data_IF_405509346111
#
_entry.id   IF_405509346111
#
_cell.length_a   1.000
_cell.length_b   1.000
_cell.length_c   1.000
_cell.angle_alpha   90.00
_cell.angle_beta   90.00
_cell.angle_gamma   90.00
#
_symmetry.space_group_name_H-M   'P 1'
#
loop_
_entity.id
_entity.type
_entity.pdbx_description
1 polymer ?
#
# COMPACT_ATOMS: atom_id res chain seq x y z
N UNK A 1 53.15 6.52 24.00
CA UNK A 1 51.37 6.73 23.64
C UNK A 1 50.39 6.75 22.14
N UNK A 2 50.95 5.68 21.51
CA UNK A 2 50.45 4.78 20.41
C UNK A 2 50.24 3.79 20.53
N UNK A 3 50.08 3.14 21.38
CA UNK A 3 49.76 1.63 21.47
C UNK A 3 48.00 1.55 21.98
N UNK A 4 47.28 2.36 22.66
CA UNK A 4 45.92 2.21 22.62
C UNK A 4 44.89 2.69 21.56
N UNK A 5 45.59 3.44 20.48
CA UNK A 5 44.79 3.85 19.20
C UNK A 5 45.24 2.47 18.45
N UNK A 6 46.09 1.84 18.46
CA UNK A 6 46.24 0.83 17.53
C UNK A 6 45.43 -0.42 17.96
N UNK A 7 45.45 -0.81 19.55
CA UNK A 7 44.71 -1.42 19.85
C UNK A 7 43.36 -1.66 19.81
N UNK A 8 42.77 -0.65 19.99
CA UNK A 8 41.30 0.45 20.04
C UNK A 8 40.70 0.10 18.44
N UNK A 9 41.56 0.42 16.95
CA UNK A 9 41.55 -0.11 15.29
C UNK A 9 41.43 -1.07 15.62
N UNK A 10 42.26 -2.13 15.88
CA UNK A 10 41.98 -3.39 15.44
C UNK A 10 40.67 -4.42 16.54
N UNK A 11 40.42 -3.94 17.43
CA UNK A 11 39.33 -4.28 18.20
C UNK A 11 38.12 -3.81 17.48
N UNK A 12 38.07 -2.45 17.21
CA UNK A 12 36.93 -2.26 16.31
C UNK A 12 36.84 -3.09 14.99
N UNK A 13 38.16 -3.33 14.03
CA UNK A 13 37.92 -4.18 13.06
C UNK A 13 37.51 -5.73 13.15
N UNK A 14 37.61 -6.09 14.43
CA UNK A 14 37.54 -7.42 14.72
C UNK A 14 36.35 -7.45 14.96
N UNK A 15 35.66 -6.57 16.13
CA UNK A 15 34.06 -6.63 16.06
C UNK A 15 33.26 -6.20 15.59
N UNK A 16 33.70 -5.20 14.38
CA UNK A 16 32.67 -5.31 12.67
C UNK A 16 33.04 -7.00 11.92
N UNK A 17 34.18 -7.23 12.10
CA UNK A 17 33.77 -8.75 11.37
C UNK A 17 33.04 -9.71 11.54
N UNK A 18 32.83 -9.69 12.67
CA UNK A 18 32.10 -10.92 13.70
C UNK A 18 30.79 -9.99 13.33
N UNK A 19 30.55 -8.96 13.84
CA UNK A 19 28.99 -8.33 13.40
C UNK A 19 28.91 -8.84 12.07
N UNK A 20 29.63 -8.14 10.66
CA UNK A 20 29.42 -8.90 9.27
C UNK A 20 28.66 -10.25 9.42
N UNK A 21 29.91 -11.10 10.25
CA UNK A 21 29.62 -12.60 9.47
C UNK A 21 28.18 -13.59 10.17
N UNK A 22 27.61 -12.53 11.23
CA UNK A 22 26.05 -12.70 11.84
C UNK A 22 25.10 -12.34 10.70
N UNK A 23 24.96 -10.88 10.03
CA UNK A 23 24.47 -9.81 9.02
C UNK A 23 24.67 -11.19 8.00
N UNK A 24 25.52 -11.30 7.69
CA UNK A 24 25.72 -12.41 6.17
C UNK A 24 25.27 -13.82 6.46
N UNK A 25 24.89 -14.58 7.35
CA UNK A 25 24.24 -15.63 8.11
C UNK A 25 22.78 -15.47 8.09
N UNK A 26 22.48 -14.47 8.59
CA UNK A 26 20.66 -13.50 8.30
C UNK A 26 20.44 -13.29 7.08
N UNK A 27 21.30 -12.63 6.13
CA UNK A 27 21.03 -12.75 4.84
C UNK A 27 20.58 -13.83 4.25
N UNK A 28 21.34 -15.06 4.47
CA UNK A 28 21.49 -16.27 3.81
C UNK A 28 20.47 -17.31 4.24
N UNK A 29 19.71 -16.65 5.52
CA UNK A 29 18.33 -17.47 6.23
C UNK A 29 19.27 -18.80 7.07
N UNK A 30 20.44 -18.73 7.65
CA UNK A 30 21.14 -19.76 7.82
C UNK A 30 21.03 -19.57 9.18
N UNK A 31 20.25 -20.32 9.59
CA UNK A 31 20.04 -19.87 11.28
C UNK A 31 20.75 -20.60 12.96
N UNK A 32 21.33 -21.83 11.86
CA UNK A 32 22.80 -22.34 12.73
C UNK A 32 23.71 -21.30 13.01
N UNK A 33 24.51 -21.43 11.64
CA UNK A 33 25.73 -20.43 11.45
C UNK A 33 25.35 -19.05 12.34
N UNK A 34 24.20 -18.28 12.04
CA UNK A 34 24.20 -17.19 12.36
C UNK A 34 24.15 -16.98 14.06
N UNK A 35 23.52 -18.03 14.49
CA UNK A 35 23.61 -18.47 16.17
C UNK A 35 24.86 -18.55 16.29
N UNK A 36 25.72 -19.37 15.99
CA UNK A 36 27.04 -19.80 16.41
C UNK A 36 28.13 -18.30 15.97
N UNK A 37 28.03 -17.31 15.25
CA UNK A 37 28.72 -16.57 14.63
C UNK A 37 27.43 -14.95 16.24
N UNK A 38 27.15 -15.37 16.68
CA UNK A 38 26.77 -14.17 17.83
C UNK A 38 26.94 -14.54 18.92
N UNK A 39 26.86 -16.15 18.82
CA UNK A 39 28.00 -16.82 20.57
C UNK A 39 29.02 -16.39 20.71
N UNK A 40 30.07 -16.15 19.44
CA UNK A 40 31.42 -15.94 19.46
C UNK A 40 31.13 -14.16 19.66
N UNK A 41 30.70 -13.30 19.07
CA UNK A 41 30.67 -11.88 19.05
C UNK A 41 30.23 -11.72 20.73
N UNK A 42 29.31 -12.45 21.23
CA UNK A 42 29.08 -12.33 22.43
C UNK A 42 30.16 -12.33 23.33
N UNK A 43 30.93 -13.42 23.37
CA UNK A 43 32.16 -13.51 24.30
C UNK A 43 33.21 -13.18 24.25
N UNK A 44 33.28 -12.24 22.36
CA UNK A 44 34.54 -11.67 22.42
C UNK A 44 34.15 -9.93 22.87
N UNK A 45 33.30 -9.77 22.58
CA UNK A 45 32.48 -8.48 22.79
C UNK A 45 31.25 -8.18 23.35
N UNK A 46 31.00 -8.88 25.00
CA UNK A 46 30.10 -8.20 25.34
C UNK A 46 28.72 -7.20 25.57
N UNK A 47 29.51 -6.31 25.41
CA UNK A 47 28.56 -4.65 25.39
C UNK A 47 28.47 -4.21 24.46
N UNK A 48 28.51 -5.09 23.25
CA UNK A 48 28.25 -4.75 21.86
C UNK A 48 27.03 -4.72 21.65
N UNK A 49 26.23 -3.23 21.49
CA UNK A 49 25.15 -2.55 21.08
C UNK A 49 23.92 -3.28 20.36
N UNK A 50 24.69 -4.13 19.38
CA UNK A 50 23.72 -4.50 18.57
C UNK A 50 23.20 -5.89 18.94
N UNK A 51 24.18 -6.43 19.73
CA UNK A 51 23.71 -8.26 20.10
C UNK A 51 21.72 -8.17 20.36
N UNK A 52 21.47 -7.55 21.07
CA UNK A 52 19.89 -7.78 20.98
C UNK A 52 18.81 -7.91 20.95
N UNK A 53 19.43 -6.87 19.47
CA UNK A 53 19.22 -7.27 18.03
C UNK A 53 19.10 -7.98 16.90
N UNK A 54 20.40 -8.55 17.32
CA UNK A 54 21.27 -9.59 16.32
C UNK A 54 20.28 -10.86 16.54
N UNK A 55 20.31 -11.02 18.42
CA UNK A 55 19.67 -12.01 18.58
C UNK A 55 18.15 -12.05 18.33
N UNK A 56 17.57 -10.96 18.21
CA UNK A 56 16.16 -11.13 17.56
C UNK A 56 15.79 -11.44 16.35
N UNK A 57 16.63 -10.68 15.41
CA UNK A 57 16.67 -11.48 13.59
C UNK A 57 17.07 -12.88 13.56
N UNK A 58 17.53 -13.57 14.69
CA UNK A 58 18.24 -14.74 14.61
C UNK A 58 16.84 -15.53 15.58
N UNK A 59 16.68 -15.27 16.48
CA UNK A 59 15.19 -15.62 16.68
C UNK A 59 13.88 -15.81 16.01
N UNK A 60 13.37 -14.82 15.31
CA UNK A 60 12.74 -14.64 14.32
C UNK A 60 12.66 -15.54 12.79
N UNK A 61 14.02 -15.59 12.52
CA UNK A 61 14.55 -16.41 11.41
C UNK A 61 14.47 -17.93 11.84
N UNK A 62 14.63 -18.42 12.89
CA UNK A 62 14.31 -19.78 13.69
C UNK A 62 12.64 -19.83 13.42
N UNK A 63 12.04 -18.42 13.80
CA UNK A 63 10.18 -18.79 13.72
C UNK A 63 9.55 -19.45 12.92
N UNK A 64 10.27 -20.10 11.85
CA UNK A 64 9.43 -20.54 11.09
C UNK A 64 8.21 -21.63 10.70
N UNK A 65 6.83 -21.52 11.63
CA UNK A 65 5.78 -22.45 12.30
C UNK A 65 5.44 -22.24 10.76
N UNK A 66 5.07 -23.58 10.55
CA UNK A 66 4.12 -23.70 9.55
C UNK A 66 2.63 -23.78 9.67
N UNK A 67 2.18 -23.77 10.98
CA UNK A 67 1.03 -23.89 11.26
C UNK A 67 0.22 -23.07 11.17
N UNK A 68 -1.34 -22.80 10.80
CA UNK A 68 -2.22 -21.74 10.72
C UNK A 68 -2.14 -20.49 11.73
N UNK A 69 -2.89 -19.87 12.09
CA UNK A 69 -3.43 -18.93 12.90
C UNK A 69 -4.42 -19.11 13.56
N UNK A 70 -4.31 -19.82 14.60
CA UNK A 70 -5.76 -19.89 15.26
C UNK A 70 -7.03 -18.85 15.10
N UNK A 71 -6.56 -17.59 15.52
CA UNK A 71 -7.47 -16.53 15.17
C UNK A 71 -6.82 -14.96 14.90
N UNK A 72 -7.73 -14.18 14.94
CA UNK A 72 -7.17 -12.45 14.43
C UNK A 72 -6.24 -12.31 15.89
N UNK A 73 -6.55 -12.62 16.63
CA UNK A 73 -5.74 -12.09 17.87
C UNK A 73 -4.26 -12.57 17.77
N UNK A 74 -4.43 -13.45 17.17
CA UNK A 74 -2.98 -14.38 17.65
C UNK A 74 -2.05 -13.56 16.01
N UNK A 75 -2.72 -13.53 14.95
CA UNK A 75 -2.08 -13.10 13.76
C UNK A 75 -1.91 -11.44 14.09
N UNK A 76 -2.62 -10.64 14.94
CA UNK A 76 -2.60 -9.14 15.27
C UNK A 76 -1.22 -8.92 15.87
N UNK A 77 -1.21 -9.88 16.96
CA UNK A 77 0.10 -10.15 17.78
C UNK A 77 1.32 -10.37 16.91
N UNK A 78 1.48 -11.10 16.12
CA UNK A 78 2.64 -11.58 15.27
C UNK A 78 2.75 -10.88 14.28
N UNK A 79 1.74 -9.61 13.39
CA UNK A 79 1.61 -8.84 12.80
C UNK A 79 2.73 -7.70 13.47
N UNK A 80 2.07 -7.43 15.02
CA UNK A 80 2.62 -5.99 16.03
C UNK A 80 3.94 -6.08 16.25
N UNK A 81 4.35 -7.44 16.47
CA UNK A 81 5.77 -7.94 16.96
C UNK A 81 6.87 -7.73 15.91
N UNK A 82 6.40 -8.23 14.17
CA UNK A 82 6.93 -8.08 13.16
C UNK A 82 7.57 -6.17 13.04
N UNK A 83 6.07 -5.53 12.94
CA UNK A 83 6.42 -4.03 12.97
C UNK A 83 7.43 -3.37 13.69
N UNK A 84 7.02 -3.73 15.17
CA UNK A 84 7.46 -2.59 16.58
C UNK A 84 8.78 -3.09 17.01
N UNK A 85 9.29 -4.51 16.51
CA UNK A 85 10.18 -4.65 16.90
C UNK A 85 11.16 -4.95 15.75
N UNK A 86 10.93 -6.39 15.17
CA UNK A 86 12.01 -7.39 13.51
C UNK A 86 11.88 -6.20 13.00
N UNK A 87 11.11 -5.76 12.44
CA UNK A 87 11.07 -4.39 11.59
C UNK A 87 12.27 -3.44 11.68
N UNK A 88 12.52 -2.38 12.77
CA UNK A 88 13.57 -1.24 12.90
C UNK A 88 15.10 -2.30 13.33
N UNK A 89 15.00 -3.66 14.11
CA UNK A 89 15.76 -4.31 14.13
C UNK A 89 16.99 -5.01 12.71
N UNK A 90 15.93 -5.09 11.74
CA UNK A 90 16.41 -5.29 10.31
C UNK A 90 16.77 -4.46 9.53
N UNK A 91 16.25 -3.16 9.18
CA UNK A 91 16.40 -1.79 9.37
C UNK A 91 18.26 -1.24 9.39
N UNK A 92 18.10 -1.95 10.90
CA UNK A 92 19.12 -1.10 11.51
C UNK A 92 20.29 -2.17 11.11
N UNK A 93 20.47 -3.21 11.25
CA UNK A 93 21.46 -4.17 10.86
C UNK A 93 21.96 -4.50 9.71
N UNK A 94 21.22 -5.18 8.99
CA UNK A 94 20.89 -5.40 7.80
C UNK A 94 20.81 -4.45 6.50
N UNK A 95 20.77 -2.94 6.83
CA UNK A 95 20.79 -1.84 5.70
C UNK A 95 19.92 -2.50 4.51
N UNK A 96 20.71 -2.21 3.58
CA UNK A 96 20.15 -2.41 2.04
C UNK A 96 19.56 -4.06 1.90
N UNK A 97 19.90 -4.78 2.79
CA UNK A 97 19.17 -6.17 2.57
C UNK A 97 18.21 -6.53 3.72
N UNK A 98 17.55 -5.52 4.49
CA UNK A 98 16.36 -5.33 4.98
C UNK A 98 14.95 -5.66 4.44
N UNK A 99 15.24 -4.95 3.57
CA UNK A 99 13.62 -5.01 2.59
C UNK A 99 13.65 -6.50 2.40
N UNK A 100 14.71 -7.36 1.58
CA UNK A 100 14.34 -8.48 0.74
C UNK A 100 13.84 -9.81 2.27
N UNK A 101 14.60 -9.45 3.18
CA UNK A 101 15.05 -10.33 4.26
C UNK A 101 13.37 -10.40 4.99
N UNK A 102 12.59 -8.69 4.89
CA UNK A 102 11.65 -8.61 5.65
C UNK A 102 10.59 -9.16 5.01
N UNK A 103 10.32 -9.12 3.63
CA UNK A 103 9.42 -9.37 3.06
C UNK A 103 9.51 -10.95 2.93
N UNK A 104 10.19 -12.08 2.86
CA UNK A 104 10.13 -13.50 3.23
C UNK A 104 9.40 -14.03 4.69
N UNK A 105 9.35 -12.40 5.62
CA UNK A 105 8.44 -12.71 6.88
C UNK A 105 7.73 -12.14 6.86
N UNK A 106 7.08 -11.11 5.51
CA UNK A 106 5.70 -10.95 6.17
C UNK A 106 4.91 -12.30 4.87
N UNK A 107 5.63 -12.91 3.75
CA UNK A 107 5.13 -13.58 3.58
C UNK A 107 5.14 -15.47 4.17
N UNK A 108 5.52 -15.66 5.00
CA UNK A 108 5.41 -16.35 6.45
C UNK A 108 3.91 -16.17 7.01
N UNK A 109 4.04 -14.73 7.46
CA UNK A 109 2.90 -14.70 8.39
C UNK A 109 1.71 -14.86 7.19
N UNK A 110 1.69 -14.34 6.16
CA UNK A 110 0.51 -14.22 5.05
C UNK A 110 0.23 -16.11 4.81
N UNK A 111 0.82 -16.51 4.74
CA UNK A 111 0.56 -18.43 4.34
C UNK A 111 0.26 -18.16 5.46
N UNK A 112 0.24 -18.06 6.79
CA UNK A 112 -0.26 -18.49 7.91
C UNK A 112 -1.15 -18.08 7.93
N UNK A 113 -1.78 -16.61 8.11
CA UNK A 113 -3.03 -16.29 8.00
C UNK A 113 -3.81 -16.54 6.84
N UNK A 114 -3.62 -17.66 5.87
CA UNK A 114 -4.60 -17.71 4.61
C UNK A 114 -6.11 -18.59 4.65
N UNK A 115 -5.83 -19.20 5.76
CA UNK A 115 -7.19 -19.57 6.28
C UNK A 115 -8.07 -18.55 6.95
N UNK A 116 -7.67 -17.77 7.92
CA UNK A 116 -8.60 -16.63 8.52
C UNK A 116 -9.48 -16.09 7.37
N UNK A 117 -10.40 -15.92 7.43
CA UNK A 117 -11.73 -15.01 6.95
C UNK A 117 -11.48 -13.95 7.53
N UNK A 118 -11.97 -12.66 6.22
CA UNK A 118 -11.87 -11.38 6.62
C UNK A 118 -13.04 -10.89 8.02
N UNK A 119 -12.66 -10.15 8.63
CA UNK A 119 -13.38 -9.82 10.09
C UNK A 119 -13.09 -8.30 10.17
N UNK A 120 -14.47 -7.46 9.61
CA UNK A 120 -14.45 -5.70 9.30
C UNK A 120 -13.78 -5.59 10.90
N UNK A 121 -13.70 -6.10 12.33
CA UNK A 121 -13.08 -5.43 13.16
C UNK A 121 -11.51 -5.38 13.24
N UNK A 122 -11.02 -6.65 12.89
CA UNK A 122 -9.63 -6.97 12.29
C UNK A 122 -9.40 -6.54 10.70
N UNK A 123 -9.45 -5.67 10.31
CA UNK A 123 -9.15 -5.17 9.00
C UNK A 123 -7.94 -5.41 8.33
N UNK A 124 -7.02 -5.47 9.44
CA UNK A 124 -5.22 -5.76 8.91
C UNK A 124 -5.10 -7.26 9.56
N UNK A 125 -5.92 -7.83 10.04
CA UNK A 125 -5.44 -9.42 10.52
C UNK A 125 -5.77 -10.09 9.24
N UNK A 126 -5.78 -9.77 8.25
CA UNK A 126 -6.14 -10.41 6.77
C UNK A 126 -5.07 -11.08 5.78
N UNK A 127 -4.60 -12.18 5.49
CA UNK A 127 -3.41 -12.79 4.53
C UNK A 127 -3.40 -11.58 3.51
N UNK A 128 -4.60 -10.56 2.67
CA UNK A 128 -4.36 -10.07 1.49
C UNK A 128 -3.31 -8.54 2.30
N UNK A 129 -3.85 -8.04 3.57
CA UNK A 129 -2.69 -6.70 3.95
C UNK A 129 -1.33 -7.57 3.92
N UNK A 130 -0.87 -8.49 4.60
CA UNK A 130 0.35 -9.31 5.02
C UNK A 130 0.83 -9.39 3.69
N UNK A 131 0.20 -10.03 2.20
CA UNK A 131 0.76 -10.14 0.73
C UNK A 131 1.11 -8.95 0.55
N UNK A 132 0.76 -7.77 0.55
CA UNK A 132 0.85 -6.10 0.07
C UNK A 132 2.49 -5.69 0.93
N UNK A 133 2.51 -6.15 1.84
CA UNK A 133 3.68 -5.52 2.50
C UNK A 133 4.94 -6.60 2.01
N UNK A 134 4.27 -7.66 1.71
CA UNK A 134 5.71 -9.01 0.91
C UNK A 134 5.62 -8.88 -0.30
N UNK A 135 4.92 -6.95 -1.08
CA UNK A 135 5.34 -6.99 -2.23
C UNK A 135 4.41 -8.45 -3.12
N UNK A 136 3.77 -9.10 -2.52
CA UNK A 136 3.23 -9.95 -3.69
C UNK A 136 2.02 -9.99 -3.83
N UNK A 137 1.67 -8.89 -4.70
CA UNK A 137 1.10 -8.13 -5.38
C UNK A 137 -0.08 -9.01 -6.12
N UNK A 138 0.01 -10.15 -6.85
CA UNK A 138 -0.81 -10.55 -7.24
C UNK A 138 -1.55 -11.76 -6.23
N UNK A 139 -0.93 -12.31 -5.39
CA UNK A 139 -1.05 -13.19 -4.39
C UNK A 139 -2.15 -12.46 -3.71
N UNK A 140 -1.83 -11.25 -3.71
CA UNK A 140 -2.59 -10.22 -2.34
C UNK A 140 -4.17 -10.10 -3.26
N UNK A 141 -3.57 -9.54 -4.99
CA UNK A 141 -5.12 -9.66 -5.46
C UNK A 141 -6.06 -10.89 -5.50
N UNK A 142 -5.28 -12.00 -5.29
CA UNK A 142 -5.95 -13.25 -5.36
C UNK A 142 -7.04 -13.63 -4.20
N UNK A 143 -6.33 -13.23 -2.94
CA UNK A 143 -6.50 -13.52 -1.64
C UNK A 143 -8.17 -12.12 -0.87
N UNK A 144 -7.80 -11.24 -1.58
CA UNK A 144 -8.74 -10.30 -1.64
C UNK A 144 -10.16 -10.50 -2.61
N UNK A 145 -9.76 -11.47 -4.03
CA UNK A 145 -10.70 -12.09 -4.67
C UNK A 145 -11.85 -12.87 -4.15
N UNK A 146 -11.20 -13.12 -2.87
CA UNK A 146 -12.18 -14.54 -2.55
C UNK A 146 -12.88 -13.69 -1.30
N UNK A 147 -12.76 -12.67 -0.61
CA UNK A 147 -13.49 -11.82 0.39
C UNK A 147 -15.29 -11.72 -0.53
N UNK A 148 -16.17 -12.07 0.24
CA UNK A 148 -17.00 -11.75 -0.34
C UNK A 148 -17.71 -10.17 -0.19
N UNK A 149 -18.07 -10.20 -1.26
CA UNK A 149 -18.95 -8.61 -1.92
C UNK A 149 -17.61 -7.46 -1.19
N UNK A 150 -16.38 -7.66 -1.27
CA UNK A 150 -14.89 -7.18 -1.26
C UNK A 150 -14.98 -5.81 -2.00
N UNK A 151 -15.68 -5.58 -3.43
CA UNK A 151 -15.80 -4.20 -3.73
C UNK A 151 -16.77 -3.28 -3.41
N UNK A 152 -17.13 -3.97 -2.55
CA UNK A 152 -18.27 -3.03 -1.47
C UNK A 152 -17.92 -2.32 -0.67
N UNK A 153 -16.83 -3.33 -0.08
CA UNK A 153 -15.93 -3.05 1.38
C UNK A 153 -14.74 -1.72 1.40
N UNK A 154 -14.42 -0.84 2.12
CA UNK A 154 -13.54 0.05 1.45
C UNK A 154 -12.04 -0.75 2.02
N UNK A 155 -11.92 -1.51 2.78
CA UNK A 155 -10.81 -1.82 3.45
C UNK A 155 -10.07 -2.79 2.04
N UNK A 156 -11.19 -4.16 2.06
CA UNK A 156 -10.73 -5.59 0.85
C UNK A 156 -10.41 -4.14 -0.29
N UNK A 157 -11.20 -3.62 -1.18
CA UNK A 157 -11.39 -2.70 -2.05
C UNK A 157 -9.67 -1.41 -2.43
N UNK A 158 -9.54 -0.81 -0.86
CA UNK A 158 -8.28 -0.24 -0.90
C UNK A 158 -7.23 -1.22 -1.56
N UNK A 159 -7.21 -2.55 -1.04
CA UNK A 159 -5.90 -3.98 -1.08
C UNK A 159 -6.20 -4.35 -2.71
N UNK A 160 -7.18 -4.33 -3.18
CA UNK A 160 -7.29 -4.55 -4.54
C UNK A 160 -6.68 -3.73 -5.55
N UNK A 161 -6.89 -2.53 -5.62
CA UNK A 161 -6.55 -1.15 -6.22
C UNK A 161 -4.85 -1.21 -6.03
N UNK A 162 -4.13 -1.33 -4.61
CA UNK A 162 -3.45 -1.17 -4.45
C UNK A 162 -2.48 -2.11 -5.34
N UNK A 163 -2.72 -3.72 -5.02
CA UNK A 163 -2.28 -4.85 -5.42
C UNK A 163 -2.63 -4.54 -7.16
N UNK A 164 -4.01 -4.18 -7.95
CA UNK A 164 -3.30 -3.81 -9.18
C UNK A 164 -3.12 -2.99 -9.55
N UNK A 165 -2.63 -2.10 -8.90
CA UNK A 165 -1.91 -0.75 -9.25
C UNK A 165 -0.41 -1.17 -9.51
N UNK A 166 0.26 -1.91 -8.91
CA UNK A 166 1.56 -2.53 -8.79
C UNK A 166 1.86 -3.89 -9.91
N UNK A 167 0.73 -4.37 -10.33
CA UNK A 167 0.74 -5.74 -11.26
C UNK A 167 0.56 -4.61 -12.94
N UNK A 168 -0.64 -4.25 -13.04
CA UNK A 168 -1.04 -3.55 -13.86
C UNK A 168 -1.24 -2.41 -14.75
N UNK A 169 -0.30 -1.12 -13.62
CA UNK A 169 -0.31 0.15 -13.68
C UNK A 169 -1.79 0.67 -13.64
N UNK A 170 -1.82 1.98 -13.94
CA UNK A 170 -3.01 3.04 -13.39
C UNK A 170 -4.14 2.89 -14.60
N UNK A 171 -3.50 2.78 -15.61
CA UNK A 171 -5.05 2.39 -16.99
C UNK A 171 -6.38 1.99 -16.86
N UNK A 172 -6.12 0.49 -16.68
CA UNK A 172 -7.34 -0.68 -16.40
C UNK A 172 -7.78 -0.22 -14.81
N UNK A 173 -7.23 0.53 -13.94
CA UNK A 173 -7.69 0.73 -12.70
C UNK A 173 -8.77 2.18 -12.52
N UNK A 174 -8.78 2.67 -13.29
CA UNK A 174 -9.47 3.76 -13.02
C UNK A 174 -11.03 3.74 -12.31
N UNK A 175 -11.56 2.41 -12.59
CA UNK A 175 -13.14 1.98 -12.40
C UNK A 175 -13.18 2.20 -10.59
N UNK A 176 -11.84 0.94 -10.37
CA UNK A 176 -11.86 0.68 -8.81
C UNK A 176 -11.31 2.26 -7.96
N UNK A 177 -10.59 2.68 -8.67
CA UNK A 177 -9.88 4.59 -8.17
C UNK A 177 -11.14 4.70 -7.74
N UNK A 178 -12.40 4.99 -8.88
CA UNK A 178 -13.91 5.89 -8.63
C UNK A 178 -14.31 5.30 -7.61
N UNK A 179 -14.22 4.10 -7.70
CA UNK A 179 -15.25 3.29 -6.17
C UNK A 179 -14.56 3.29 -5.07
N UNK A 180 -13.34 3.34 -4.97
CA UNK A 180 -12.45 3.54 -3.81
C UNK A 180 -12.75 5.28 -3.38
N UNK A 181 -12.94 6.36 -4.09
CA UNK A 181 -12.63 7.35 -3.91
C UNK A 181 -14.31 8.04 -3.70
N UNK A 182 -15.44 7.29 -3.42
CA UNK A 182 -16.73 7.33 -3.33
C UNK A 182 -16.73 6.94 -2.00
N UNK A 183 -16.36 5.47 -2.01
CA UNK A 183 -16.82 4.37 -0.47
C UNK A 183 -16.00 4.68 0.63
N UNK A 184 -14.46 5.32 0.25
CA UNK A 184 -13.64 5.85 1.25
C UNK A 184 -12.15 6.77 0.73
N UNK A 185 -12.74 8.01 0.71
CA UNK A 185 -11.39 9.01 0.28
C UNK A 185 -10.75 9.33 0.87
N UNK A 186 -10.15 8.54 2.26
CA UNK A 186 -9.25 9.09 2.99
C UNK A 186 -8.16 7.36 2.74
N UNK A 187 -9.02 6.50 2.28
CA UNK A 187 -8.02 5.07 2.04
C UNK A 187 -7.66 5.29 0.73
N UNK A 188 -8.32 6.16 -0.52
CA UNK A 188 -7.94 6.20 -1.61
C UNK A 188 -6.34 7.31 -1.78
N UNK A 189 -7.00 8.47 -0.86
CA UNK A 189 -5.08 8.91 -0.38
C UNK A 189 -4.10 7.84 0.10
N UNK A 190 -4.37 7.41 0.86
CA UNK A 190 -3.47 6.33 1.29
C UNK A 190 -3.13 5.31 0.76
N UNK A 191 -3.49 5.06 -0.30
CA UNK A 191 -2.95 4.65 -1.64
C UNK A 191 -2.64 5.10 -2.61
N UNK A 192 -2.90 6.42 -2.93
CA UNK A 192 -2.45 6.95 -4.02
C UNK A 192 -0.92 7.65 -3.64
N UNK A 193 -0.76 7.98 -2.12
CA UNK A 193 0.83 8.37 -1.70
C UNK A 193 1.55 7.52 -1.13
N UNK A 194 1.11 5.61 -1.18
CA UNK A 194 2.56 5.00 -1.92
C UNK A 194 2.52 4.79 -3.80
N UNK A 195 2.07 5.67 -4.15
CA UNK A 195 2.15 5.45 -5.77
C UNK A 195 2.90 6.40 -6.67
N UNK A 196 4.04 5.68 -7.19
CA UNK A 196 4.55 7.17 -8.01
C UNK A 196 4.22 6.60 -9.62
N UNK A 197 3.03 7.08 -10.09
CA UNK A 197 2.70 6.83 -11.11
C UNK A 197 2.58 8.43 -11.76
N UNK A 198 3.37 8.72 -12.71
CA UNK A 198 3.27 10.18 -13.35
C UNK A 198 2.38 10.99 -14.30
N UNK A 199 1.51 10.00 -14.18
CA UNK A 199 0.20 10.55 -15.03
C UNK A 199 -0.45 11.16 -13.93
N UNK A 200 -0.72 10.68 -12.71
CA UNK A 200 -1.63 10.71 -11.59
C UNK A 200 -1.45 12.00 -10.45
N UNK A 201 0.27 12.12 -10.06
CA UNK A 201 0.74 13.19 -9.78
C UNK A 201 0.07 14.83 -9.73
N UNK A 202 0.36 14.85 -11.06
CA UNK A 202 0.30 16.00 -12.04
C UNK A 202 -1.28 15.97 -12.13
N UNK A 203 -2.13 15.21 -12.24
CA UNK A 203 -3.55 15.78 -12.07
C UNK A 203 -4.63 15.69 -10.76
N UNK A 204 -3.72 15.00 -9.25
CA UNK A 204 -3.98 15.31 -8.35
C UNK A 204 -3.44 17.10 -7.88
N UNK A 205 -2.22 17.24 -8.16
CA UNK A 205 -2.15 18.74 -8.11
C UNK A 205 -2.78 19.83 -8.36
N UNK A 206 -2.90 19.76 -10.10
CA UNK A 206 -4.07 19.97 -10.37
C UNK A 206 -5.47 20.36 -9.80
N UNK A 207 -5.85 19.15 -9.45
CA UNK A 207 -7.26 19.04 -8.78
C UNK A 207 -7.33 19.97 -7.70
N UNK A 208 -5.82 19.83 -6.60
CA UNK A 208 -6.03 20.15 -5.56
C UNK A 208 -5.79 22.14 -5.22
N UNK A 209 -5.30 22.38 -6.80
CA UNK A 209 -5.47 23.93 -7.09
C UNK A 209 -6.86 24.22 -7.96
N UNK A 210 -6.94 23.24 -8.48
CA UNK A 210 -8.16 24.47 -9.31
C UNK A 210 -9.95 23.68 -8.81
N UNK A 211 -10.08 22.30 -7.90
CA UNK A 211 -11.28 22.34 -7.21
C UNK A 211 -11.77 23.20 -6.32
N UNK A 212 -12.79 23.46 -6.27
CA UNK A 212 -13.59 24.04 -4.87
C UNK A 212 -14.18 23.67 -4.68
N UNK A 213 -14.22 22.83 -3.50
CA UNK A 213 -14.72 21.77 -2.44
C UNK A 213 -15.25 22.37 -1.25
N UNK A 214 -14.99 20.78 0.07
CA UNK A 214 -14.95 21.04 1.23
C UNK A 214 -13.37 21.67 1.79
N UNK A 215 -12.38 21.36 1.10
CA UNK A 215 -10.69 21.59 1.38
C UNK A 215 -10.30 20.69 2.24
N UNK A 216 -11.26 19.26 2.16
CA UNK A 216 -10.61 18.30 3.04
C UNK A 216 -10.55 16.75 2.46
N UNK A 217 -9.89 15.89 2.30
CA UNK A 217 -9.85 14.62 2.32
C UNK A 217 -11.18 14.09 1.06
N UNK A 218 -12.04 14.74 1.70
CA UNK A 218 -13.53 14.26 1.19
C UNK A 218 -13.80 15.00 0.03
N UNK A 219 -12.92 15.76 -0.63
CA UNK A 219 -13.33 16.18 -2.06
C UNK A 219 -12.51 15.14 -2.99
N UNK A 220 -11.92 14.31 -2.25
CA UNK A 220 -11.11 13.16 -3.50
C UNK A 220 -12.32 12.33 -3.95
N UNK A 221 -13.35 12.27 -3.14
CA UNK A 221 -14.81 11.76 -4.15
C UNK A 221 -14.82 12.56 -5.40
N UNK A 222 -14.94 13.34 -5.88
CA UNK A 222 -15.06 13.99 -6.90
C UNK A 222 -14.02 14.20 -7.48
N UNK A 223 -12.74 13.95 -7.23
CA UNK A 223 -11.44 13.51 -8.59
C UNK A 223 -11.84 12.53 -9.80
N UNK A 224 -12.70 11.75 -9.98
CA UNK A 224 -13.15 10.96 -10.92
C UNK A 224 -13.73 11.76 -12.06
N UNK A 225 -14.66 12.19 -11.64
CA UNK A 225 -15.45 13.35 -12.41
C UNK A 225 -14.96 14.56 -12.74
N UNK A 226 -13.95 15.23 -12.24
CA UNK A 226 -12.96 16.35 -12.58
C UNK A 226 -11.90 15.69 -13.54
N UNK A 227 -11.58 14.46 -13.06
CA UNK A 227 -10.31 13.96 -14.31
C UNK A 227 -10.82 14.02 -15.56
N UNK A 228 -12.35 13.56 -16.30
CA UNK A 228 -12.77 13.87 -17.16
C UNK A 228 -12.91 15.18 -17.88
N UNK A 229 -12.83 16.78 -17.34
CA UNK A 229 -12.64 17.63 -17.51
C UNK A 229 -11.10 17.86 -18.25
N UNK A 230 -10.21 17.32 -17.75
CA UNK A 230 -8.84 17.21 -18.12
C UNK A 230 -8.64 16.21 -19.33
N UNK A 231 -8.79 14.90 -19.23
CA UNK A 231 -8.38 13.98 -19.87
C UNK A 231 -10.16 13.10 -20.40
N UNK A 232 -10.74 13.44 -21.28
CA UNK A 232 -11.69 12.98 -21.74
C UNK A 232 -11.54 11.37 -21.97
N UNK A 233 -10.77 11.76 -22.59
CA UNK A 233 -9.71 9.82 -23.45
C UNK A 233 -10.02 8.68 -21.99
N UNK A 234 -10.35 9.07 -21.20
CA UNK A 234 -10.04 8.07 -19.47
C UNK A 234 -11.66 7.47 -19.71
N UNK A 235 -12.90 8.39 -20.24
CA UNK A 235 -14.09 7.80 -20.05
C UNK A 235 -14.62 6.66 -20.12
N UNK A 236 -13.80 5.42 -20.96
CA UNK A 236 -14.32 4.44 -21.34
C UNK A 236 -13.44 3.43 -20.38
N UNK A 237 -12.12 3.90 -19.44
CA UNK A 237 -11.78 3.14 -18.39
C UNK A 237 -12.50 3.58 -17.31
N UNK A 238 -13.24 5.14 -16.59
CA UNK A 238 -13.99 5.33 -15.60
C UNK A 238 -15.67 4.43 -15.79
N UNK A 239 -15.82 4.46 -16.85
CA UNK A 239 -16.92 3.81 -17.31
C UNK A 239 -16.93 2.41 -16.78
N UNK A 240 -15.91 1.80 -16.23
CA UNK A 240 -15.67 0.60 -15.65
C UNK A 240 -16.58 0.08 -14.20
N UNK A 241 -16.28 1.50 -13.78
CA UNK A 241 -16.56 1.33 -12.26
C UNK A 241 -18.32 1.12 -11.83
N UNK A 242 -18.15 0.17 -11.10
CA UNK A 242 -19.44 0.06 -10.74
C UNK A 242 -20.36 0.80 -9.80
N UNK A 243 -21.77 0.58 -10.01
CA UNK A 243 -23.11 1.76 -9.01
C UNK A 243 -22.93 1.27 -8.04
N UNK A 244 -22.56 1.80 -6.80
CA UNK A 244 -22.29 1.86 -5.22
C UNK A 244 -23.25 2.75 -4.82
N UNK A 245 -23.32 4.04 -4.41
CA UNK A 245 -23.59 4.56 -3.35
C UNK A 245 -24.80 5.68 -3.88
N UNK A 246 -24.84 6.01 -5.16
CA UNK A 246 -25.75 7.10 -5.93
C UNK A 246 -25.52 8.66 -4.74
N UNK A 247 -24.56 8.65 -4.43
CA UNK A 247 -24.00 9.92 -4.09
C UNK A 247 -23.44 10.78 -5.18
N UNK A 248 -23.89 12.62 -4.60
CA UNK A 248 -23.73 13.12 -5.55
C UNK A 248 -22.19 13.21 -6.65
N UNK A 249 -20.95 12.89 -6.24
CA UNK A 249 -19.70 12.69 -7.03
C UNK A 249 -19.96 11.57 -7.87
N UNK A 250 -20.52 10.28 -7.63
CA UNK A 250 -20.99 9.04 -8.28
C UNK A 250 -22.03 9.68 -9.58
N UNK A 251 -22.89 10.04 -9.33
CA UNK A 251 -23.49 11.01 -10.31
C UNK A 251 -23.18 11.66 -11.02
N UNK A 252 -22.23 12.53 -10.05
CA UNK A 252 -21.11 13.43 -11.65
C UNK A 252 -20.46 12.62 -12.65
N UNK A 253 -19.88 11.55 -12.00
CA UNK A 253 -19.15 10.78 -13.15
C UNK A 253 -19.84 10.40 -14.09
N UNK A 254 -21.11 9.74 -13.65
CA UNK A 254 -21.75 8.85 -14.82
C UNK A 254 -22.68 10.08 -15.41
N UNK A 255 -22.94 11.71 -15.12
CA UNK A 255 -22.92 12.67 -16.04
C UNK A 255 -22.12 13.01 -17.01
N UNK A 256 -21.15 13.25 -16.40
CA UNK A 256 -20.06 13.68 -16.99
C UNK A 256 -19.54 12.52 -18.44
N UNK A 257 -19.69 11.07 -18.29
CA UNK A 257 -19.54 10.18 -19.26
C UNK A 257 -20.83 10.00 -20.43
N UNK A 258 -21.98 10.36 -19.69
CA UNK A 258 -23.40 11.19 -20.34
C UNK A 258 -22.81 11.90 -21.67
N UNK A 259 -22.42 13.23 -21.14
CA UNK A 259 -22.19 14.34 -21.45
C UNK A 259 -21.53 14.28 -22.94
N UNK A 260 -20.14 13.49 -22.26
CA UNK A 260 -18.77 13.12 -23.45
C UNK A 260 -19.33 12.03 -24.74
N UNK A 261 -20.60 11.56 -24.08
CA UNK A 261 -20.84 10.46 -25.48
C UNK A 261 -22.21 11.46 -26.25
N UNK A 262 -22.94 12.38 -25.77
CA UNK A 262 -23.79 13.20 -26.01
C UNK A 262 -22.95 14.45 -27.14
N UNK A 263 -22.06 14.62 -26.75
CA UNK A 263 -21.18 15.51 -27.70
C UNK A 263 -20.17 14.97 -28.70
N UNK A 264 -20.07 13.40 -28.56
CA UNK A 264 -19.21 12.84 -29.17
C UNK A 264 -20.48 12.63 -30.65
N UNK A 265 -21.88 12.66 -30.11
CA UNK A 265 -22.63 12.05 -31.19
C UNK A 265 -23.57 13.45 -31.89
N UNK A 266 -22.74 14.94 -31.44
CA UNK A 266 -23.67 15.68 -32.00
C UNK A 266 -25.03 16.33 -31.57
N UNK A 267 -25.31 15.96 -30.53
CA UNK A 267 -26.91 15.71 -29.66
C UNK A 267 -26.73 16.71 -28.85
N UNK A 268 -26.90 18.37 -29.75
CA UNK A 268 -26.49 19.86 -28.94
C UNK A 268 -27.82 20.02 -27.80
N UNK A 269 -28.82 19.40 -27.90
CA UNK A 269 -30.15 20.01 -27.36
C UNK A 269 -29.98 19.17 -26.05
N UNK A 270 -29.83 17.93 -26.21
CA UNK A 270 -29.47 17.19 -24.62
C UNK A 270 -28.91 17.39 -23.62
N UNK A 271 -27.53 18.17 -24.65
CA UNK A 271 -25.81 18.62 -24.24
C UNK A 271 -26.59 19.55 -22.85
N UNK A 272 -27.30 20.29 -23.78
CA UNK A 272 -28.21 21.84 -22.55
C UNK A 272 -28.15 21.39 -21.50
N UNK A 273 -29.41 20.53 -21.30
CA UNK A 273 -30.07 19.80 -20.13
C UNK A 273 -29.17 19.15 -19.16
N UNK A 274 -27.96 18.60 -20.15
CA UNK A 274 -27.56 17.92 -19.30
C UNK A 274 -26.38 18.63 -18.39
N UNK A 275 -26.05 19.40 -18.79
CA UNK A 275 -25.18 20.61 -18.38
C UNK A 275 -25.98 21.79 -17.04
N UNK A 276 -26.77 21.79 -17.62
CA UNK A 276 -27.99 22.48 -16.10
C UNK A 276 -27.99 21.35 -14.78
N UNK A 277 -28.16 20.38 -15.18
CA UNK A 277 -27.61 19.14 -14.22
C UNK A 277 -26.30 19.08 -13.31
N UNK A 278 -25.60 18.84 -14.62
CA UNK A 278 -24.26 19.20 -13.93
C UNK A 278 -23.65 20.46 -13.22
N UNK A 279 -24.47 21.48 -13.39
CA UNK A 279 -24.34 23.04 -12.82
C UNK A 279 -25.17 23.07 -11.40
N UNK A 280 -26.42 22.09 -11.05
CA UNK A 280 -26.92 21.98 -10.24
C UNK A 280 -26.27 21.01 -9.21
N UNK A 281 -25.75 19.78 -10.04
CA UNK A 281 -24.81 19.24 -8.99
C UNK A 281 -23.48 19.71 -8.23
N UNK A 282 -22.85 20.40 -8.82
CA UNK A 282 -21.15 20.79 -8.52
C UNK A 282 -21.04 22.08 -9.50
N UNK A 283 -21.07 23.32 -8.58
CA UNK A 283 -21.06 24.49 -9.68
C UNK A 283 -19.24 24.56 -9.96
N UNK A 284 -18.34 24.44 -9.44
CA UNK A 284 -17.10 24.17 -9.36
C UNK A 284 -16.31 23.27 -10.72
N UNK A 285 -17.24 21.77 -10.57
CA UNK A 285 -16.79 20.90 -11.55
C UNK A 285 -17.77 21.50 -12.79
N UNK A 286 -18.77 22.00 -12.78
CA UNK A 286 -19.56 22.81 -14.08
C UNK A 286 -18.35 23.77 -14.92
N UNK A 287 -18.00 24.51 -13.99
CA UNK A 287 -16.68 25.62 -14.72
C UNK A 287 -15.50 25.00 -14.97
N UNK A 288 -15.13 23.89 -14.44
CA UNK A 288 -13.98 22.72 -14.68
C UNK A 288 -14.50 22.28 -16.32
N UNK A 289 -15.51 22.16 -16.20
CA UNK A 289 -16.02 21.47 -17.33
C UNK A 289 -16.31 22.50 -18.92
N UNK A 290 -16.70 23.59 -18.08
CA UNK A 290 -17.25 24.61 -19.73
C UNK A 290 -15.96 25.18 -20.16
N UNK A 291 -14.72 25.15 -18.91
CA UNK A 291 -13.20 25.83 -19.59
C UNK A 291 -12.62 24.93 -20.97
N UNK A 292 -12.97 23.12 -20.26
CA UNK A 292 -12.39 22.48 -21.43
C UNK A 292 -12.56 22.35 -22.26
N UNK A 293 -13.93 23.38 -23.18
CA UNK A 293 -14.93 22.90 -24.47
C UNK A 293 -14.61 24.43 -24.74
#
# INVERSE_FOLDING_TARGET
>A
MGASMQFDFFNNNQNVSLRNDVILALEQGETATAQQAWQILKADFPQDDCLDSLQLLIQALAQRSPEPFADHSALQAARQHLQDHIEPAARRNLGTAATPWLRVRWQVLAERATALAYHPEHKDAHAAALWLQAGQWQTAADAVARIESWRRIPTPLAWMLQARLAVQGLQPNWGLLAELAWLSPSRLEAVLGQQSDPLLAPLLARFGQGFEGAGDTTDLAWFPAWVLTERPNLAAHLAQAQAGLHRAPEQALRLMLELLGLEHQGRHHDVIERRKTLRGLHASLYAAYMASR
#
